data_IF_275661176582
#
_entry.id   IF_275661176582
#
_cell.length_a   1.000
_cell.length_b   1.000
_cell.length_c   1.000
_cell.angle_alpha   90.00
_cell.angle_beta   90.00
_cell.angle_gamma   90.00
#
_symmetry.space_group_name_H-M   'P 1'
#
loop_
_entity.id
_entity.type
_entity.pdbx_description
1 polymer ?
#
# COMPACT_ATOMS: atom_id res chain seq x y z
N UNK A 1 63.88 18.73 22.15
CA UNK A 1 64.71 17.98 21.57
C UNK A 1 64.51 16.28 21.64
N UNK A 2 64.08 15.96 20.57
CA UNK A 2 64.02 14.33 20.61
C UNK A 2 63.80 14.26 18.91
N UNK A 3 64.57 12.93 18.94
CA UNK A 3 64.86 12.51 17.27
C UNK A 3 63.09 11.73 17.02
N UNK A 4 63.41 11.10 15.62
CA UNK A 4 62.00 10.56 15.11
C UNK A 4 60.60 11.30 14.55
N UNK A 5 61.14 12.60 14.92
CA UNK A 5 59.57 14.09 14.75
C UNK A 5 58.19 13.24 14.44
N UNK A 6 57.78 12.71 13.62
CA UNK A 6 56.06 12.31 13.53
C UNK A 6 55.92 10.78 14.18
N UNK A 7 57.20 9.88 14.36
CA UNK A 7 56.81 8.94 15.58
C UNK A 7 57.55 9.55 16.74
N UNK A 8 56.40 9.38 17.45
CA UNK A 8 56.61 9.79 19.08
C UNK A 8 56.45 8.79 19.74
N UNK A 9 56.94 8.29 20.87
CA UNK A 9 56.24 7.21 21.79
C UNK A 9 56.44 8.13 22.96
N UNK A 10 55.30 7.84 24.60
CA UNK A 10 55.45 8.45 25.29
C UNK A 10 55.69 7.28 26.64
N UNK A 11 56.38 7.63 27.69
CA UNK A 11 56.89 6.74 28.30
C UNK A 11 56.99 7.09 29.87
N UNK A 12 56.32 6.15 30.65
CA UNK A 12 56.29 6.83 31.83
C UNK A 12 56.55 5.49 33.04
N UNK A 13 57.23 5.31 33.67
CA UNK A 13 57.36 4.03 34.59
C UNK A 13 57.24 2.87 33.34
N UNK A 14 56.49 1.88 33.52
CA UNK A 14 56.05 0.87 32.72
C UNK A 14 54.83 1.31 31.82
N UNK A 15 54.16 2.38 31.52
CA UNK A 15 53.67 2.62 30.68
C UNK A 15 54.00 2.93 29.37
N UNK A 16 53.73 2.53 28.26
CA UNK A 16 54.72 2.58 26.79
C UNK A 16 53.06 3.03 26.34
N UNK A 17 53.10 4.13 25.12
CA UNK A 17 51.71 4.58 24.30
C UNK A 17 52.19 5.35 22.97
N UNK A 18 51.88 5.00 21.86
CA UNK A 18 52.25 5.76 20.29
C UNK A 18 51.65 6.86 20.65
N UNK A 19 52.36 8.30 20.48
CA UNK A 19 51.36 9.39 20.24
C UNK A 19 51.46 10.00 18.84
N UNK A 20 52.07 9.13 17.48
CA UNK A 20 52.42 9.07 16.39
C UNK A 20 52.00 7.94 15.85
N UNK A 21 52.80 7.42 14.81
CA UNK A 21 53.09 6.32 14.14
C UNK A 21 53.35 5.47 15.47
N UNK A 22 52.05 4.06 14.59
CA UNK A 22 52.23 3.32 15.91
C UNK A 22 51.45 1.43 14.94
N UNK A 23 50.98 1.49 13.76
CA UNK A 23 50.23 0.87 13.07
C UNK A 23 51.68 0.50 11.83
N UNK A 24 51.58 -0.83 11.30
CA UNK A 24 52.43 -1.10 10.36
C UNK A 24 51.02 -1.34 8.98
N UNK A 25 51.35 -1.13 8.05
CA UNK A 25 49.99 -1.39 7.01
C UNK A 25 50.44 -2.62 6.06
N UNK A 26 50.39 -3.96 6.83
CA UNK A 26 50.89 -5.40 6.40
C UNK A 26 52.43 -5.76 6.32
N UNK A 27 52.98 -6.46 6.13
CA UNK A 27 54.02 -6.89 5.50
C UNK A 27 54.47 -7.40 4.72
N UNK A 28 53.80 -7.66 3.68
CA UNK A 28 54.18 -8.09 2.24
C UNK A 28 54.50 -6.62 1.44
N UNK A 29 55.44 -7.06 0.84
CA UNK A 29 56.36 -6.04 0.00
C UNK A 29 56.75 -4.64 1.08
N UNK A 30 56.52 -4.56 2.14
CA UNK A 30 56.58 -3.46 3.22
C UNK A 30 58.43 -3.82 3.65
N UNK A 31 58.96 -2.38 3.68
CA UNK A 31 60.35 -2.45 4.06
C UNK A 31 60.56 -2.53 5.27
N UNK A 32 59.63 -2.06 6.44
CA UNK A 32 59.52 -2.08 7.52
C UNK A 32 59.62 -4.27 8.20
N UNK A 33 58.93 -4.88 7.21
CA UNK A 33 59.21 -6.14 7.51
C UNK A 33 60.79 -6.42 8.03
N UNK A 34 61.75 -5.89 7.21
CA UNK A 34 63.38 -5.90 7.16
C UNK A 34 63.96 -5.31 8.08
N UNK A 35 63.62 -4.20 8.83
CA UNK A 35 63.88 -3.34 9.54
C UNK A 35 63.40 -4.15 11.21
N UNK A 36 61.77 -4.84 11.12
CA UNK A 36 61.59 -5.23 12.14
C UNK A 36 62.42 -6.40 12.68
N UNK A 37 63.19 -7.22 12.00
CA UNK A 37 63.96 -7.96 12.29
C UNK A 37 65.52 -7.44 12.60
N UNK A 38 65.77 -6.28 11.68
CA UNK A 38 67.01 -5.85 12.96
C UNK A 38 66.79 -4.98 13.85
N UNK A 39 65.59 -4.12 13.84
CA UNK A 39 65.62 -3.62 15.46
C UNK A 39 64.49 -4.73 16.02
N UNK A 40 64.74 -4.54 17.46
CA UNK A 40 63.80 -5.16 18.55
C UNK A 40 62.20 -4.99 18.54
N UNK A 41 61.30 -4.61 17.75
CA UNK A 41 60.22 -4.24 17.56
C UNK A 41 59.14 -5.87 17.66
N UNK A 42 58.14 -5.26 18.84
CA UNK A 42 57.11 -6.20 18.85
C UNK A 42 55.95 -6.08 18.10
N UNK A 43 55.69 -6.77 17.00
CA UNK A 43 54.36 -6.77 16.40
C UNK A 43 53.49 -7.78 17.06
N UNK A 44 52.40 -6.87 16.80
CA UNK A 44 50.89 -7.50 17.58
C UNK A 44 50.22 -7.32 16.15
N UNK A 45 48.99 -8.58 15.99
CA UNK A 45 47.81 -8.46 15.20
C UNK A 45 46.82 -7.60 15.79
N UNK A 46 46.46 -6.53 14.88
CA UNK A 46 45.31 -6.46 15.27
C UNK A 46 43.94 -6.93 14.88
N UNK A 47 42.95 -7.01 15.81
CA UNK A 47 41.85 -7.72 15.90
C UNK A 47 40.71 -6.46 15.28
N UNK A 48 40.15 -7.44 13.97
CA UNK A 48 39.12 -6.49 13.21
C UNK A 48 38.05 -6.73 13.91
N UNK A 49 37.81 -7.18 14.61
CA UNK A 49 36.32 -6.79 15.51
C UNK A 49 36.15 -5.73 16.54
N UNK A 50 35.55 -4.68 16.00
CA UNK A 50 35.23 -3.32 16.66
C UNK A 50 34.09 -3.39 16.94
N UNK A 51 33.32 -3.83 17.95
CA UNK A 51 32.05 -3.24 18.72
C UNK A 51 31.94 -1.47 18.30
N UNK A 52 30.65 -1.12 18.00
CA UNK A 52 30.07 -0.23 18.35
C UNK A 52 29.04 0.17 19.30
N UNK A 53 28.85 1.29 20.04
CA UNK A 53 28.53 1.44 20.89
C UNK A 53 27.88 2.88 20.34
N UNK A 54 26.46 3.06 20.93
CA UNK A 54 25.36 4.14 20.96
C UNK A 54 25.63 4.89 21.89
N UNK A 55 25.37 6.22 22.01
CA UNK A 55 25.33 6.81 22.82
C UNK A 55 24.76 7.29 24.37
N UNK A 56 23.71 5.80 24.02
CA UNK A 56 22.87 5.57 25.30
C UNK A 56 23.92 4.18 26.13
N UNK A 57 24.54 3.82 25.40
CA UNK A 57 25.95 3.38 26.16
C UNK A 57 25.25 1.43 25.63
N UNK A 58 24.43 1.31 24.68
CA UNK A 58 23.62 0.11 23.82
C UNK A 58 24.90 -0.06 22.68
N UNK A 59 24.89 -1.70 22.11
CA UNK A 59 25.96 -2.37 21.64
C UNK A 59 25.27 -1.91 20.34
N UNK A 60 25.69 -1.59 19.24
CA UNK A 60 24.88 -1.73 17.72
C UNK A 60 25.51 -2.33 17.09
N UNK A 61 24.45 -3.52 16.83
CA UNK A 61 24.39 -4.37 16.15
C UNK A 61 24.30 -4.30 14.88
N UNK A 62 24.86 -4.76 13.42
CA UNK A 62 24.90 -4.47 12.16
C UNK A 62 23.83 -5.57 11.77
N UNK A 63 23.07 -4.67 11.21
CA UNK A 63 22.38 -5.56 10.35
C UNK A 63 22.44 -6.76 9.85
N UNK A 64 22.20 -7.87 9.94
CA UNK A 64 22.84 -9.71 8.86
C UNK A 64 22.07 -9.11 7.40
N UNK A 65 22.41 -10.19 7.03
CA UNK A 65 21.92 -10.54 5.34
C UNK A 65 21.17 -11.30 5.78
N UNK A 66 20.73 -12.40 6.83
CA UNK A 66 19.65 -12.85 7.28
C UNK A 66 18.43 -12.01 7.43
N UNK A 67 18.97 -10.65 8.71
CA UNK A 67 17.48 -9.86 9.42
C UNK A 67 17.12 -9.47 7.77
N UNK A 68 17.92 -8.68 6.90
CA UNK A 68 17.35 -8.03 5.78
C UNK A 68 16.76 -8.80 4.62
N UNK A 69 17.25 -10.06 4.66
CA UNK A 69 16.31 -10.99 3.91
C UNK A 69 15.20 -10.84 4.14
N UNK A 70 14.96 -11.03 5.79
CA UNK A 70 13.52 -11.51 6.57
C UNK A 70 12.48 -10.34 5.57
N UNK A 71 13.15 -9.06 6.24
CA UNK A 71 12.28 -8.03 5.63
C UNK A 71 11.80 -8.05 4.72
N UNK A 72 12.24 -8.07 3.72
CA UNK A 72 12.59 -8.37 2.41
C UNK A 72 11.17 -9.08 1.98
N UNK A 73 11.24 -10.90 2.59
CA UNK A 73 10.28 -11.54 2.83
C UNK A 73 9.02 -11.04 3.39
N UNK A 74 8.69 -10.53 4.30
CA UNK A 74 7.80 -10.00 5.41
C UNK A 74 7.40 -8.74 4.17
N UNK A 75 7.89 -7.82 3.33
CA UNK A 75 7.76 -6.92 2.87
C UNK A 75 6.83 -7.02 1.39
N UNK A 76 7.54 -8.42 0.90
CA UNK A 76 6.92 -9.00 -0.31
C UNK A 76 5.38 -9.28 0.09
N UNK A 77 5.59 -10.48 1.39
CA UNK A 77 3.66 -10.92 1.91
C UNK A 77 2.88 -9.38 2.18
N UNK A 78 3.67 -8.74 3.00
CA UNK A 78 2.49 -7.34 3.06
C UNK A 78 2.10 -6.71 1.31
N UNK A 79 2.91 -6.41 0.68
CA UNK A 79 2.96 -6.04 -0.72
C UNK A 79 1.56 -7.36 -1.32
N UNK A 80 1.36 -8.51 -1.44
CA UNK A 80 0.40 -9.45 -1.74
C UNK A 80 -0.76 -9.12 -0.97
N UNK A 81 -0.82 -9.14 0.61
CA UNK A 81 -1.95 -8.97 1.06
C UNK A 81 -2.36 -7.21 1.17
N UNK A 82 -1.88 -6.34 0.42
CA UNK A 82 -2.51 -5.23 0.13
C UNK A 82 -3.04 -4.77 -0.97
N UNK A 83 -2.29 -5.90 -2.09
CA UNK A 83 -3.07 -6.10 -3.39
C UNK A 83 -4.57 -6.79 -3.05
N UNK A 84 -4.84 -7.68 -2.39
CA UNK A 84 -6.09 -8.20 -2.07
C UNK A 84 -7.14 -7.45 -1.23
N UNK A 85 -6.62 -6.34 -0.53
CA UNK A 85 -7.31 -5.78 0.14
C UNK A 85 -7.81 -4.53 -0.63
N UNK A 86 -7.07 -3.95 -1.77
CA UNK A 86 -7.21 -3.38 -2.76
C UNK A 86 -8.48 -3.47 -3.75
N UNK A 87 -8.18 -5.14 -4.16
CA UNK A 87 -9.31 -5.70 -4.91
C UNK A 87 -10.78 -6.29 -4.09
N UNK A 88 -10.91 -6.00 -2.72
CA UNK A 88 -11.86 -6.60 -1.88
C UNK A 88 -12.86 -5.11 -1.64
N UNK A 89 -11.90 -3.98 -1.73
CA UNK A 89 -12.21 -2.70 -2.09
C UNK A 89 -12.81 -2.25 -2.87
N UNK A 90 -12.10 -2.48 -4.28
CA UNK A 90 -13.29 -1.94 -5.14
C UNK A 90 -14.60 -3.26 -5.69
N UNK A 91 -14.19 -4.61 -4.84
CA UNK A 91 -15.81 -5.42 -5.13
C UNK A 91 -16.88 -4.74 -4.30
N UNK A 92 -16.36 -4.17 -3.18
CA UNK A 92 -17.45 -3.54 -1.90
C UNK A 92 -18.06 -2.36 -2.06
N UNK A 93 -16.46 -1.54 -2.95
CA UNK A 93 -17.49 0.36 -3.42
C UNK A 93 -18.53 -0.10 -4.83
N UNK A 94 -18.39 -1.29 -5.30
CA UNK A 94 -19.12 -1.78 -6.70
C UNK A 94 -20.73 -2.46 -6.19
N UNK A 95 -20.55 -3.12 -5.16
CA UNK A 95 -21.69 -3.61 -4.38
C UNK A 95 -22.31 -2.67 -3.41
N UNK A 96 -21.69 -1.38 -3.06
CA UNK A 96 -22.73 -0.56 -2.65
C UNK A 96 -23.05 0.20 -3.85
N UNK A 97 -22.57 0.88 -5.15
CA UNK A 97 -23.43 1.30 -6.41
C UNK A 97 -24.78 0.71 -6.45
N UNK A 98 -24.27 -0.75 -6.75
CA UNK A 98 -25.38 -1.90 -7.11
C UNK A 98 -26.83 -1.77 -5.95
N UNK A 99 -26.30 -1.78 -4.36
CA UNK A 99 -27.99 -1.26 -3.68
C UNK A 99 -27.81 -0.06 -3.79
N UNK A 100 -27.26 1.38 -4.33
CA UNK A 100 -27.81 2.21 -4.19
C UNK A 100 -29.14 2.60 -5.81
N UNK A 101 -28.42 1.76 -6.73
CA UNK A 101 -29.06 1.63 -8.19
C UNK A 101 -30.71 0.67 -7.93
N UNK A 102 -30.56 -0.66 -7.04
CA UNK A 102 -31.31 -1.49 -6.60
C UNK A 102 -32.62 -0.29 -5.36
N UNK A 103 -31.94 0.54 -4.61
CA UNK A 103 -33.03 1.51 -3.81
C UNK A 103 -33.66 2.16 -4.69
N UNK A 104 -33.03 3.18 -6.00
CA UNK A 104 -33.89 3.67 -6.90
C UNK A 104 -34.69 3.17 -7.61
N UNK A 105 -34.41 1.81 -8.22
CA UNK A 105 -35.69 1.16 -8.93
C UNK A 105 -36.74 0.65 -8.01
N UNK A 106 -36.56 0.31 -6.48
CA UNK A 106 -37.58 0.02 -5.76
C UNK A 106 -38.21 0.83 -5.65
N UNK A 107 -37.72 2.24 -5.52
CA UNK A 107 -38.81 3.79 -5.35
C UNK A 107 -39.46 4.02 -6.67
N UNK A 108 -38.94 4.06 -7.86
CA UNK A 108 -39.39 3.46 -9.46
C UNK A 108 -40.00 3.16 -9.36
N UNK A 109 -40.43 1.43 -9.33
CA UNK A 109 -41.70 0.88 -9.34
C UNK A 109 -42.98 0.91 -8.29
N UNK A 110 -42.85 1.57 -7.24
CA UNK A 110 -43.90 2.04 -6.42
C UNK A 110 -44.30 3.14 -6.64
N UNK A 111 -43.42 4.42 -7.40
CA UNK A 111 -44.10 5.16 -8.06
C UNK A 111 -44.75 4.92 -9.38
N UNK A 112 -44.26 3.90 -10.49
CA UNK A 112 -44.94 3.22 -11.72
C UNK A 112 -46.18 2.76 -11.26
N UNK A 113 -46.05 2.32 -9.96
CA UNK A 113 -47.41 1.16 -9.73
C UNK A 113 -48.47 2.24 -9.72
N UNK A 114 -48.40 3.08 -8.26
CA UNK A 114 -49.12 4.36 -7.88
C UNK A 114 -49.42 5.48 -9.43
N UNK A 115 -48.61 5.81 -10.23
CA UNK A 115 -49.27 6.36 -11.74
C UNK A 115 -50.05 5.12 -12.07
N UNK A 116 -49.60 3.90 -12.59
CA UNK A 116 -50.49 3.29 -13.52
C UNK A 116 -51.94 2.77 -12.31
N UNK A 117 -52.28 2.67 -11.06
CA UNK A 117 -53.40 2.60 -10.53
C UNK A 117 -54.16 4.07 -10.95
N UNK A 118 -53.43 5.14 -10.71
CA UNK A 118 -54.36 6.04 -11.07
C UNK A 118 -54.76 6.55 -12.35
N UNK A 119 -53.66 5.90 -13.41
CA UNK A 119 -54.43 5.67 -14.67
C UNK A 119 -55.54 4.96 -14.78
N UNK A 120 -55.41 3.67 -14.51
CA UNK A 120 -56.65 2.77 -14.56
C UNK A 120 -58.01 3.55 -14.17
N UNK A 121 -57.56 3.80 -13.03
CA UNK A 121 -59.17 4.93 -12.24
C UNK A 121 -59.68 5.25 -13.07
N UNK A 122 -58.69 6.49 -13.52
CA UNK A 122 -59.61 7.96 -14.62
C UNK A 122 -60.02 7.00 -15.97
N UNK A 123 -59.43 5.90 -15.78
CA UNK A 123 -59.97 5.32 -17.60
C UNK A 123 -61.28 4.79 -17.05
N UNK A 124 -61.68 4.25 -16.02
CA UNK A 124 -62.97 3.99 -15.53
C UNK A 124 -63.98 4.81 -14.99
N UNK A 125 -63.73 5.99 -15.42
CA UNK A 125 -64.82 7.01 -14.52
C UNK A 125 -65.30 7.06 -15.76
N UNK A 126 -67.42 6.69 -15.89
CA UNK A 126 -67.95 6.58 -16.62
C UNK A 126 -68.38 8.08 -16.61
N UNK A 127 -68.37 8.92 -17.84
CA UNK A 127 -69.18 10.21 -18.28
C UNK A 127 -68.47 10.78 -19.59
N UNK A 128 -69.30 11.61 -20.28
CA UNK A 128 -68.78 12.45 -21.40
C UNK A 128 -67.31 12.98 -21.06
N UNK A 129 -66.46 12.63 -21.92
CA UNK A 129 -64.83 13.01 -21.75
C UNK A 129 -64.69 14.52 -22.11
N UNK A 130 -64.72 15.67 -21.22
CA UNK A 130 -64.37 17.19 -21.89
C UNK A 130 -62.95 16.81 -21.85
N UNK A 131 -62.36 17.84 -22.83
CA UNK A 131 -61.20 18.45 -23.47
C UNK A 131 -59.99 18.29 -22.31
N UNK A 132 -60.40 18.63 -20.96
CA UNK A 132 -59.32 18.51 -19.70
C UNK A 132 -59.18 17.15 -19.53
N UNK A 133 -60.21 15.95 -19.27
CA UNK A 133 -60.22 14.75 -18.84
C UNK A 133 -58.94 14.07 -19.49
N UNK A 134 -59.38 14.51 -20.98
CA UNK A 134 -58.41 13.53 -21.98
C UNK A 134 -56.95 14.13 -21.77
N UNK A 135 -56.95 15.66 -21.83
CA UNK A 135 -55.31 16.11 -21.42
C UNK A 135 -54.66 15.23 -19.95
N UNK A 136 -55.51 14.99 -19.03
CA UNK A 136 -54.90 14.94 -17.85
C UNK A 136 -54.78 13.52 -18.42
N UNK A 137 -55.73 12.34 -18.95
CA UNK A 137 -55.19 10.85 -19.05
C UNK A 137 -54.13 10.90 -19.87
N UNK A 138 -54.03 11.69 -21.01
CA UNK A 138 -52.86 11.70 -21.57
C UNK A 138 -51.49 11.88 -21.42
N UNK A 139 -51.41 12.75 -19.80
CA UNK A 139 -50.66 13.37 -19.76
C UNK A 139 -49.60 12.29 -18.08
N UNK A 140 -50.95 11.69 -17.60
CA UNK A 140 -50.62 10.41 -16.77
C UNK A 140 -50.05 9.26 -17.85
N UNK A 141 -50.40 8.82 -18.76
CA UNK A 141 -49.83 7.62 -19.65
C UNK A 141 -48.48 8.24 -19.86
N UNK A 142 -48.04 9.74 -19.93
CA UNK A 142 -47.03 10.02 -20.63
C UNK A 142 -45.72 10.16 -19.27
N UNK A 143 -46.12 10.25 -18.31
CA UNK A 143 -46.04 9.74 -16.75
C UNK A 143 -45.19 8.69 -16.41
N UNK A 144 -45.89 7.91 -16.94
CA UNK A 144 -45.99 6.10 -16.87
C UNK A 144 -45.07 6.16 -17.73
N UNK A 145 -44.77 6.28 -19.18
CA UNK A 145 -44.03 6.11 -20.07
C UNK A 145 -42.62 6.83 -19.95
N UNK A 146 -42.27 7.99 -19.46
CA UNK A 146 -41.49 8.59 -18.91
C UNK A 146 -40.40 7.73 -17.96
N UNK A 147 -41.60 7.19 -16.79
CA UNK A 147 -40.82 6.39 -15.33
C UNK A 147 -40.48 5.04 -16.41
N UNK A 148 -41.05 4.22 -16.57
CA UNK A 148 -40.88 3.44 -17.27
C UNK A 148 -39.54 3.16 -18.51
N UNK A 149 -39.47 4.46 -18.79
CA UNK A 149 -37.89 4.50 -19.31
C UNK A 149 -36.55 4.76 -18.39
N UNK A 150 -37.17 5.44 -17.46
CA UNK A 150 -36.09 5.62 -16.48
C UNK A 150 -35.78 4.19 -15.30
N UNK A 151 -37.02 3.40 -16.00
CA UNK A 151 -36.50 2.42 -15.26
C UNK A 151 -35.81 1.35 -15.92
N UNK A 152 -35.73 1.72 -17.14
CA UNK A 152 -35.01 0.50 -18.39
C UNK A 152 -33.85 0.76 -18.34
N UNK A 153 -33.30 2.31 -18.35
CA UNK A 153 -31.80 3.15 -17.58
C UNK A 153 -31.38 2.37 -16.40
N UNK A 154 -31.96 2.08 -15.11
CA UNK A 154 -31.72 1.31 -14.04
C UNK A 154 -31.45 0.19 -14.51
N UNK A 155 -31.83 -0.50 -15.53
CA UNK A 155 -31.81 -1.74 -15.30
C UNK A 155 -30.88 -1.90 -16.22
N UNK A 156 -30.39 -1.20 -17.45
CA UNK A 156 -28.72 -1.86 -18.01
C UNK A 156 -27.85 -1.00 -17.43
N UNK A 157 -27.44 0.41 -16.64
CA UNK A 157 -26.81 0.34 -15.07
C UNK A 157 -26.92 -1.02 -14.18
N UNK A 158 -27.64 -1.50 -13.95
CA UNK A 158 -27.79 -2.72 -12.65
C UNK A 158 -26.72 -3.80 -13.94
N UNK A 159 -27.23 -4.08 -15.21
CA UNK A 159 -26.66 -5.24 -15.70
C UNK A 159 -25.04 -4.73 -16.01
N UNK A 160 -24.66 -3.81 -16.32
CA UNK A 160 -23.10 -3.39 -16.22
C UNK A 160 -22.26 -3.45 -15.48
N UNK A 161 -22.85 -3.48 -13.50
CA UNK A 161 -22.39 -3.77 -12.32
C UNK A 161 -22.12 -4.82 -12.37
N UNK A 162 -23.48 -5.66 -12.45
CA UNK A 162 -23.28 -7.06 -12.30
C UNK A 162 -21.66 -8.24 -12.95
N UNK A 163 -21.78 -7.53 -14.78
CA UNK A 163 -20.73 -7.64 -14.99
C UNK A 163 -19.38 -7.52 -14.60
N UNK A 164 -19.24 -6.48 -14.51
CA UNK A 164 -17.98 -5.58 -14.03
C UNK A 164 -17.85 -6.34 -12.81
N UNK A 165 -18.93 -6.84 -11.94
CA UNK A 165 -18.63 -7.58 -10.42
C UNK A 165 -18.35 -9.00 -10.96
N UNK A 166 -18.98 -9.84 -11.56
CA UNK A 166 -18.33 -10.74 -12.43
C UNK A 166 -17.03 -11.18 -12.74
N UNK A 167 -16.87 -9.94 -13.44
CA UNK A 167 -15.18 -9.96 -13.85
C UNK A 167 -14.22 -9.79 -13.16
N UNK A 168 -14.79 -8.72 -11.94
CA UNK A 168 -13.70 -8.70 -10.83
C UNK A 168 -13.26 -10.61 -10.04
N UNK A 169 -14.96 -10.56 -9.71
CA UNK A 169 -14.67 -11.96 -9.12
C UNK A 169 -14.09 -12.97 -9.98
N UNK A 170 -13.84 -12.92 -10.99
CA UNK A 170 -13.12 -13.82 -11.87
C UNK A 170 -11.74 -13.93 -12.19
N UNK A 171 -11.63 -12.37 -11.70
CA UNK A 171 -9.94 -12.53 -11.33
C UNK A 171 -9.40 -11.86 -10.07
N UNK A 172 -9.17 -13.06 -9.50
CA UNK A 172 -8.82 -12.62 -7.86
C UNK A 172 -7.42 -12.27 -7.75
N UNK A 173 -6.97 -11.84 -6.89
CA UNK A 173 -5.54 -11.52 -6.60
C UNK A 173 -4.64 -13.04 -5.92
N UNK A 174 -3.64 -12.75 -6.09
CA UNK A 174 -2.59 -14.04 -5.94
C UNK A 174 -2.60 -14.39 -4.89
N UNK A 175 -2.70 -15.58 -4.01
CA UNK A 175 -3.25 -16.12 -2.53
C UNK A 175 -1.36 -16.01 -2.35
#
# INVERSE_FOLDING_TARGET
DRVGGRIATFRKGNYIADLGAMVVTGLGGNPITVLSKQINMELHKIRQKCPLYESNGNTWKPVSLGQALEWVIKLQEKNVKEKQIEHWKAVIALQERLKTNQNRMLALKEKIEELNKQYKEQCESKGPRDITHEFVLRSKLRDVNNSCQEWDQLLEQQNEIEEKLQELEASPPRK
#
